data_IF_476376120269
#
_entry.id   IF_476376120269
#
_cell.length_a   1.000
_cell.length_b   1.000
_cell.length_c   1.000
_cell.angle_alpha   90.00
_cell.angle_beta   90.00
_cell.angle_gamma   90.00
#
_symmetry.space_group_name_H-M   'P 1'
#
loop_
_entity.id
_entity.type
_entity.pdbx_description
1 polymer ?
#
# COMPACT_ATOMS: atom_id res chain seq x y z
N UNK A 1 -21.85 -32.86 -25.17
CA UNK A 1 -21.33 -31.88 -24.12
C UNK A 1 -22.15 -31.24 -22.79
N UNK A 2 -22.16 -31.86 -22.30
CA UNK A 2 -22.88 -31.97 -20.49
C UNK A 2 -23.55 -30.38 -20.83
N UNK A 3 -24.61 -30.14 -20.47
CA UNK A 3 -25.48 -28.89 -19.73
C UNK A 3 -25.06 -28.75 -18.35
N UNK A 4 -24.70 -27.73 -18.32
CA UNK A 4 -23.59 -27.06 -17.43
C UNK A 4 -25.10 -26.94 -15.99
N UNK A 5 -26.57 -26.65 -16.60
CA UNK A 5 -27.29 -26.38 -15.45
C UNK A 5 -28.25 -27.69 -15.46
N UNK A 6 -28.32 -28.53 -16.41
CA UNK A 6 -29.20 -29.77 -15.96
C UNK A 6 -27.70 -30.68 -14.66
N UNK A 7 -26.59 -30.52 -14.32
CA UNK A 7 -25.83 -30.83 -13.68
C UNK A 7 -26.10 -29.89 -11.86
N UNK A 8 -26.23 -28.20 -12.07
CA UNK A 8 -26.46 -27.71 -11.11
C UNK A 8 -27.79 -28.21 -10.75
N UNK A 9 -28.93 -28.06 -11.69
CA UNK A 9 -29.77 -28.81 -11.25
C UNK A 9 -30.49 -30.27 -10.32
N UNK A 10 -29.38 -31.00 -10.56
CA UNK A 10 -28.98 -32.11 -9.95
C UNK A 10 -28.74 -32.12 -8.42
N UNK A 11 -27.51 -31.04 -8.81
CA UNK A 11 -27.00 -30.91 -7.30
C UNK A 11 -27.50 -30.49 -6.35
N UNK A 12 -28.57 -29.03 -6.77
CA UNK A 12 -29.61 -28.24 -6.26
C UNK A 12 -30.65 -29.05 -5.22
N UNK A 13 -31.04 -30.06 -6.64
CA UNK A 13 -32.21 -31.01 -5.51
C UNK A 13 -31.71 -31.68 -4.56
N UNK A 14 -30.98 -32.47 -5.09
CA UNK A 14 -30.50 -32.98 -3.50
C UNK A 14 -29.72 -32.72 -2.61
N UNK A 15 -29.21 -31.20 -2.64
CA UNK A 15 -28.84 -30.53 -1.25
C UNK A 15 -30.50 -29.89 -0.56
N UNK A 16 -31.28 -29.73 -1.66
CA UNK A 16 -32.89 -28.98 -0.80
C UNK A 16 -33.97 -30.27 -0.09
N UNK A 17 -33.17 -31.56 -1.21
CA UNK A 17 -34.65 -32.79 -0.85
C UNK A 17 -33.73 -33.34 1.15
N UNK A 18 -32.71 -32.93 0.94
CA UNK A 18 -31.81 -34.15 1.89
C UNK A 18 -31.40 -32.96 3.20
N UNK A 19 -30.69 -31.29 3.01
CA UNK A 19 -30.18 -30.43 3.55
C UNK A 19 -30.98 -29.25 3.51
N UNK A 20 -32.60 -29.32 3.03
CA UNK A 20 -32.80 -27.89 2.68
C UNK A 20 -33.54 -26.91 3.66
N UNK A 21 -32.88 -27.46 5.11
CA UNK A 21 -33.64 -26.40 6.65
C UNK A 21 -32.08 -26.43 6.94
N UNK A 22 -30.47 -26.73 6.18
CA UNK A 22 -29.87 -26.60 6.37
C UNK A 22 -28.55 -25.53 5.83
N UNK A 23 -29.75 -24.81 4.45
CA UNK A 23 -28.88 -24.70 3.35
C UNK A 23 -29.34 -23.09 3.03
N UNK A 24 -29.03 -22.01 3.35
CA UNK A 24 -29.64 -20.15 3.18
C UNK A 24 -29.48 -20.36 1.78
N UNK A 25 -28.57 -20.56 0.45
CA UNK A 25 -28.24 -19.78 -0.46
C UNK A 25 -27.77 -20.78 -1.27
N UNK A 26 -28.15 -21.29 -2.13
CA UNK A 26 -27.73 -21.56 -3.71
C UNK A 26 -26.79 -20.47 -4.71
N UNK A 27 -26.21 -20.41 -5.58
CA UNK A 27 -25.61 -19.24 -6.45
C UNK A 27 -24.97 -19.60 -7.36
N UNK A 28 -24.57 -19.65 -8.53
CA UNK A 28 -23.52 -19.48 -9.44
C UNK A 28 -23.33 -18.01 -9.94
N UNK A 29 -21.88 -17.75 -10.02
CA UNK A 29 -21.42 -16.87 -10.04
C UNK A 29 -20.47 -17.03 -11.65
N UNK A 30 -19.73 -16.06 -12.03
CA UNK A 30 -18.79 -16.72 -13.00
C UNK A 30 -19.18 -16.53 -14.26
N UNK A 31 -19.27 -16.88 -15.71
CA UNK A 31 -18.99 -16.19 -16.55
C UNK A 31 -20.09 -16.79 -17.18
N UNK A 32 -20.94 -17.70 -16.63
CA UNK A 32 -21.98 -18.12 -16.88
C UNK A 32 -22.98 -16.76 -16.22
N UNK A 33 -23.11 -16.24 -14.98
CA UNK A 33 -23.65 -15.53 -14.37
C UNK A 33 -23.86 -13.86 -15.17
N UNK A 34 -22.56 -13.71 -15.87
CA UNK A 34 -22.50 -12.79 -17.09
C UNK A 34 -22.69 -12.91 -17.94
N UNK A 35 -23.51 -13.84 -18.35
CA UNK A 35 -23.75 -14.28 -20.21
C UNK A 35 -22.54 -14.15 -21.24
N UNK A 36 -21.21 -14.50 -20.62
CA UNK A 36 -20.42 -14.40 -21.61
C UNK A 36 -19.62 -15.63 -21.86
N UNK A 37 -20.21 -16.96 -21.27
CA UNK A 37 -19.58 -18.25 -21.05
C UNK A 37 -19.51 -18.91 -22.49
N UNK A 38 -18.21 -19.45 -22.42
CA UNK A 38 -18.24 -20.25 -24.27
C UNK A 38 -18.16 -21.85 -23.68
N UNK A 39 -18.30 -22.01 -24.96
CA UNK A 39 -18.12 -23.65 -25.10
C UNK A 39 -16.96 -24.00 -24.18
N UNK A 40 -17.09 -25.30 -23.14
CA UNK A 40 -16.17 -25.03 -22.63
C UNK A 40 -15.91 -24.63 -20.83
N UNK A 41 -16.45 -23.37 -20.88
CA UNK A 41 -16.82 -22.85 -19.64
C UNK A 41 -16.97 -23.99 -18.48
N UNK A 42 -16.63 -24.10 -17.30
CA UNK A 42 -17.20 -24.58 -15.91
C UNK A 42 -18.17 -23.57 -15.37
N UNK A 43 -18.93 -24.13 -14.19
CA UNK A 43 -19.85 -23.68 -13.75
C UNK A 43 -19.43 -23.29 -12.37
N UNK A 44 -18.78 -22.23 -11.85
CA UNK A 44 -18.80 -22.21 -10.54
C UNK A 44 -19.87 -21.48 -9.78
N UNK A 45 -20.78 -22.35 -8.51
CA UNK A 45 -21.22 -22.25 -7.70
C UNK A 45 -21.08 -22.47 -6.46
N UNK A 46 -21.72 -21.94 -5.94
CA UNK A 46 -21.84 -21.86 -4.25
C UNK A 46 -22.78 -22.23 -3.34
N UNK A 47 -22.84 -22.80 -2.30
CA UNK A 47 -23.71 -22.91 -0.88
C UNK A 47 -23.24 -22.16 0.33
N UNK A 48 -24.21 -21.78 0.69
CA UNK A 48 -24.04 -20.63 2.08
C UNK A 48 -24.81 -21.98 3.09
N UNK A 49 -24.36 -22.32 4.07
CA UNK A 49 -25.17 -23.17 5.25
C UNK A 49 -26.04 -21.94 5.94
N UNK A 50 -26.84 -22.68 6.83
CA UNK A 50 -27.29 -21.97 7.63
C UNK A 50 -26.59 -21.56 8.70
N UNK A 51 -26.80 -20.81 9.44
CA UNK A 51 -25.89 -20.16 11.05
C UNK A 51 -25.24 -21.66 11.92
N UNK A 52 -24.28 -21.81 12.14
CA UNK A 52 -24.02 -22.86 12.93
C UNK A 52 -24.29 -25.05 12.07
N UNK A 53 -24.78 -24.69 10.89
CA UNK A 53 -24.91 -26.11 10.50
C UNK A 53 -23.69 -25.93 8.86
N UNK A 54 -23.25 -27.54 8.85
CA UNK A 54 -22.13 -28.07 7.86
C UNK A 54 -22.67 -29.49 7.10
N UNK A 55 -23.83 -29.21 6.42
CA UNK A 55 -24.40 -30.22 5.36
C UNK A 55 -22.54 -30.45 4.60
N UNK A 56 -22.90 -31.49 4.30
CA UNK A 56 -21.90 -32.35 3.89
C UNK A 56 -22.41 -32.33 1.93
N UNK A 57 -22.93 -31.09 1.28
CA UNK A 57 -22.75 -31.18 0.19
C UNK A 57 -21.95 -30.63 -0.52
N UNK A 58 -20.89 -29.98 -0.45
CA UNK A 58 -19.73 -29.35 -0.67
C UNK A 58 -18.73 -30.64 -1.64
N UNK A 59 -18.65 -30.02 -3.43
CA UNK A 59 -18.01 -31.42 -3.98
C UNK A 59 -17.24 -30.41 -4.97
N UNK A 60 -16.27 -30.89 -5.48
CA UNK A 60 -15.49 -30.39 -6.62
C UNK A 60 -15.01 -31.92 -7.32
N UNK A 61 -15.12 -31.68 -9.09
CA UNK A 61 -15.58 -32.77 -9.54
C UNK A 61 -15.44 -32.42 -10.91
N UNK A 62 -14.74 -33.37 -11.54
CA UNK A 62 -15.15 -33.45 -13.52
C UNK A 62 -16.14 -34.49 -14.40
N UNK A 63 -16.75 -33.81 -14.85
CA UNK A 63 -17.82 -34.72 -15.69
C UNK A 63 -17.41 -33.71 -17.03
N UNK A 64 -17.34 -34.98 -18.03
CA UNK A 64 -17.01 -34.92 -19.43
C UNK A 64 -16.18 -34.02 -19.76
N UNK A 65 -14.87 -34.13 -18.51
CA UNK A 65 -13.57 -33.11 -18.57
C UNK A 65 -13.84 -31.31 -18.35
N UNK A 66 -15.25 -31.02 -17.42
CA UNK A 66 -15.45 -29.92 -16.96
C UNK A 66 -15.64 -29.85 -15.94
N UNK A 67 -14.86 -28.74 -15.26
CA UNK A 67 -14.76 -28.60 -13.64
C UNK A 67 -16.24 -28.15 -12.99
N UNK A 68 -16.47 -29.24 -12.32
CA UNK A 68 -17.45 -28.19 -11.09
C UNK A 68 -17.04 -28.19 -9.65
N UNK A 69 -17.29 -26.71 -9.58
CA UNK A 69 -16.66 -26.67 -8.17
C UNK A 69 -17.88 -26.36 -7.37
N UNK A 70 -18.44 -27.26 -6.61
CA UNK A 70 -19.71 -26.31 -5.31
C UNK A 70 -18.96 -26.78 -4.07
N UNK A 71 -18.74 -25.38 -3.57
CA UNK A 71 -18.06 -25.21 -1.88
C UNK A 71 -18.64 -24.33 -1.31
N UNK A 72 -18.57 -24.56 -0.23
CA UNK A 72 -19.04 -23.49 1.29
C UNK A 72 -18.81 -22.31 1.49
N UNK A 73 -19.69 -21.22 1.14
CA UNK A 73 -19.70 -19.83 1.67
C UNK A 73 -20.54 -19.31 2.82
N UNK A 74 -20.01 -19.34 4.00
CA UNK A 74 -20.78 -18.28 5.17
C UNK A 74 -21.09 -17.10 4.70
N UNK A 75 -22.06 -16.76 5.42
CA UNK A 75 -22.80 -15.17 5.04
C UNK A 75 -21.39 -14.45 5.69
N UNK A 76 -20.26 -14.91 6.26
CA UNK A 76 -19.48 -13.99 6.78
C UNK A 76 -18.03 -13.44 6.21
N UNK A 77 -18.29 -14.62 4.99
CA UNK A 77 -17.05 -15.25 4.12
C UNK A 77 -17.53 -14.53 2.96
N UNK A 78 -18.66 -14.05 2.23
CA UNK A 78 -19.21 -13.62 1.18
C UNK A 78 -19.44 -12.05 1.79
N UNK A 79 -19.73 -11.85 3.02
CA UNK A 79 -19.34 -10.35 3.45
C UNK A 79 -18.06 -9.82 3.22
N UNK A 80 -17.22 -10.82 4.09
CA UNK A 80 -15.50 -10.72 3.50
C UNK A 80 -15.36 -10.30 2.15
N UNK A 81 -15.93 -10.73 1.28
CA UNK A 81 -15.14 -10.92 -0.36
C UNK A 81 -15.93 -10.24 -1.14
N UNK A 82 -17.50 -9.27 -0.24
CA UNK A 82 -18.56 -8.52 -0.56
C UNK A 82 -17.64 -7.11 -0.54
N UNK A 83 -17.08 -6.95 0.29
CA UNK A 83 -16.33 -5.50 1.37
C UNK A 83 -14.59 -5.82 0.48
N UNK A 84 -14.16 -6.96 0.18
CA UNK A 84 -12.53 -7.02 -0.22
C UNK A 84 -11.86 -7.44 1.35
N UNK A 85 -12.28 -7.72 2.13
CA UNK A 85 -11.43 -7.49 3.57
C UNK A 85 -10.95 -9.10 3.51
N UNK A 86 -11.70 -10.22 2.92
CA UNK A 86 -10.94 -11.27 2.60
C UNK A 86 -10.81 -11.67 0.95
N UNK A 87 -9.55 -12.15 0.26
CA UNK A 87 -8.97 -12.26 -0.75
C UNK A 87 -8.73 -10.77 -1.39
N UNK A 88 -8.83 -9.73 -0.90
CA UNK A 88 -8.83 -8.57 -1.67
C UNK A 88 -9.50 -7.91 -2.16
N UNK A 89 -9.57 -6.14 -2.68
CA UNK A 89 -10.65 -5.73 -3.45
C UNK A 89 -10.72 -5.85 -4.95
N UNK A 90 -9.74 -6.22 -5.47
CA UNK A 90 -9.18 -6.19 -6.76
C UNK A 90 -10.45 -7.29 -7.43
N UNK A 91 -10.83 -8.66 -7.29
CA UNK A 91 -11.74 -9.61 -7.21
C UNK A 91 -12.32 -9.94 -6.47
N UNK A 92 -12.54 -10.35 -5.54
CA UNK A 92 -13.23 -11.25 -4.60
C UNK A 92 -14.92 -10.09 -4.26
N UNK A 93 -14.90 -9.26 -4.97
CA UNK A 93 -16.39 -8.56 -4.67
C UNK A 93 -17.07 -9.23 -5.68
N UNK A 94 -16.29 -9.46 -6.97
CA UNK A 94 -16.90 -10.00 -8.48
C UNK A 94 -17.92 -10.83 -8.12
N UNK A 95 -17.18 -11.98 -7.07
CA UNK A 95 -18.22 -13.19 -6.33
C UNK A 95 -19.54 -13.09 -6.46
N UNK A 96 -19.84 -12.01 -5.23
CA UNK A 96 -20.72 -11.53 -4.09
C UNK A 96 -21.63 -10.51 -5.39
N UNK A 97 -21.03 -10.19 -6.47
CA UNK A 97 -22.04 -9.07 -7.03
C UNK A 97 -22.55 -9.67 -8.44
N UNK A 98 -21.97 -11.01 -8.79
CA UNK A 98 -22.37 -11.61 -9.76
C UNK A 98 -23.19 -12.92 -9.35
N UNK A 99 -23.20 -12.98 -8.01
CA UNK A 99 -23.91 -14.50 -7.74
C UNK A 99 -25.41 -14.13 -8.09
N UNK A 100 -26.13 -15.55 -8.90
CA UNK A 100 -27.37 -15.52 -8.98
C UNK A 100 -27.70 -16.85 -8.51
N UNK A 101 -28.66 -16.37 -7.64
CA UNK A 101 -29.29 -17.25 -6.81
C UNK A 101 -30.41 -18.43 -7.78
N UNK A 102 -29.68 -19.87 -7.30
CA UNK A 102 -30.27 -21.34 -8.12
C UNK A 102 -31.16 -21.42 -6.65
N UNK A 103 -31.48 -21.41 -5.34
CA UNK A 103 -31.78 -21.83 -4.16
C UNK A 103 -31.20 -20.54 -3.49
N UNK A 104 -33.00 -20.25 -2.90
CA UNK A 104 -33.00 -19.90 -1.39
C UNK A 104 -33.63 -19.94 -0.74
N UNK A 105 -33.54 -20.30 0.72
CA UNK A 105 -34.25 -20.74 1.79
C UNK A 105 -35.96 -19.98 2.34
N UNK A 106 -35.46 -18.96 2.19
CA UNK A 106 -36.72 -17.86 2.68
C UNK A 106 -36.01 -16.02 1.43
N UNK A 107 -37.41 -15.82 1.75
CA UNK A 107 -37.13 -14.11 1.03
C UNK A 107 -36.14 -13.38 1.78
N UNK A 108 -35.80 -13.63 3.47
CA UNK A 108 -34.68 -12.95 4.12
C UNK A 108 -33.22 -13.44 3.78
N UNK A 109 -33.05 -14.60 3.21
CA UNK A 109 -31.75 -14.51 2.59
C UNK A 109 -31.59 -13.80 1.74
N UNK A 110 -32.32 -13.69 0.11
CA UNK A 110 -32.78 -13.30 -0.65
C UNK A 110 -32.18 -11.80 -0.87
N UNK A 111 -32.61 -11.00 0.38
CA UNK A 111 -32.57 -9.87 0.94
C UNK A 111 -31.21 -9.64 1.69
N UNK A 112 -30.34 -10.69 2.37
CA UNK A 112 -29.20 -10.41 2.94
C UNK A 112 -28.37 -10.52 1.99
N UNK A 113 -28.72 -11.25 0.77
CA UNK A 113 -27.50 -11.15 -0.57
C UNK A 113 -27.67 -9.81 -1.08
N UNK A 114 -28.63 -9.18 -1.55
CA UNK A 114 -28.72 -8.15 -2.28
C UNK A 114 -28.38 -6.14 -1.41
N UNK A 115 -28.83 -7.13 0.16
CA UNK A 115 -27.92 -6.12 0.91
C UNK A 115 -26.55 -6.07 0.61
N UNK A 116 -25.69 -7.24 0.62
CA UNK A 116 -24.51 -7.17 0.61
C UNK A 116 -23.54 -6.93 -0.71
N UNK A 117 -24.76 -6.90 -1.98
CA UNK A 117 -24.55 -6.52 -3.60
C UNK A 117 -24.38 -5.34 -2.90
N UNK A 118 -25.07 -4.76 -2.28
CA UNK A 118 -25.21 -3.00 -2.46
C UNK A 118 -24.22 -2.25 -1.35
N UNK A 119 -23.80 -3.12 -0.12
CA UNK A 119 -22.85 -2.59 0.79
C UNK A 119 -21.25 -2.87 -0.20
N UNK A 120 -21.11 -4.03 -1.10
CA UNK A 120 -20.16 -3.83 -2.33
C UNK A 120 -20.27 -2.74 -3.27
N UNK A 121 -21.36 -1.84 -3.71
CA UNK A 121 -21.47 -1.20 -4.31
C UNK A 121 -21.19 0.22 -3.93
N UNK A 122 -21.26 -0.16 -2.66
CA UNK A 122 -21.29 1.61 -1.89
C UNK A 122 -19.70 1.86 -1.64
N UNK A 123 -18.68 0.68 -1.77
CA UNK A 123 -17.65 1.08 -1.53
C UNK A 123 -16.81 1.71 -2.79
N UNK A 124 -17.94 1.78 -3.95
CA UNK A 124 -17.23 2.34 -5.15
C UNK A 124 -17.68 4.01 -5.29
N UNK A 125 -18.33 4.11 -4.23
CA UNK A 125 -18.92 5.71 -4.26
C UNK A 125 -17.72 6.61 -3.73
N UNK A 126 -18.13 7.99 -4.22
CA UNK A 126 -16.83 8.94 -3.30
C UNK A 126 -16.80 9.32 -1.69
N UNK A 127 -17.56 9.26 -1.68
CA UNK A 127 -17.81 9.09 -0.15
C UNK A 127 -16.56 8.00 0.71
N UNK A 128 -16.78 6.89 0.06
CA UNK A 128 -15.77 5.56 0.59
C UNK A 128 -14.63 6.38 -0.29
N UNK A 129 -13.85 6.97 -0.90
CA UNK A 129 -12.70 7.37 -1.31
C UNK A 129 -11.48 7.26 -0.33
N UNK A 130 -11.87 8.42 1.61
CA UNK A 130 -10.80 7.80 2.09
C UNK A 130 -10.31 6.66 2.43
N UNK A 131 -11.31 5.79 3.06
CA UNK A 131 -10.83 4.27 3.33
C UNK A 131 -10.37 3.78 2.50
N UNK A 132 -10.99 3.72 1.10
CA UNK A 132 -10.38 3.02 -0.12
C UNK A 132 -8.68 3.56 -0.41
N UNK A 133 -8.63 4.57 0.06
CA UNK A 133 -7.46 5.26 -0.01
C UNK A 133 -6.40 4.78 0.77
N UNK A 134 -6.75 4.77 2.33
CA UNK A 134 -6.31 4.17 3.42
C UNK A 134 -6.00 2.26 3.01
N UNK A 135 -6.95 1.93 2.77
CA UNK A 135 -6.59 0.50 2.57
C UNK A 135 -5.84 0.28 1.55
N UNK A 136 -5.71 0.81 0.24
CA UNK A 136 -4.41 1.02 -0.84
C UNK A 136 -3.07 1.34 -0.05
N UNK A 137 -3.17 2.39 0.73
CA UNK A 137 -1.72 2.33 1.21
C UNK A 137 -1.32 1.15 2.29
N UNK A 138 -2.42 0.34 2.26
CA UNK A 138 -2.23 -0.82 3.31
C UNK A 138 -1.65 -1.92 2.68
N UNK A 139 -1.92 -1.81 1.38
CA UNK A 139 -2.01 -2.80 0.30
C UNK A 139 -0.46 -2.58 -0.23
N UNK A 140 -0.28 -0.99 -0.37
CA UNK A 140 0.66 -0.78 -0.79
C UNK A 140 2.33 -1.49 -0.40
N UNK A 141 2.28 -1.16 1.18
CA UNK A 141 2.95 -2.02 2.54
C UNK A 141 3.22 -3.59 1.98
N UNK A 142 2.52 -4.14 1.19
CA UNK A 142 2.62 -5.55 1.08
C UNK A 142 3.25 -5.59 -0.32
N UNK A 143 2.95 -4.41 -1.19
CA UNK A 143 4.16 -4.46 -2.59
C UNK A 143 5.12 -4.05 -2.68
N UNK A 144 5.68 -3.83 -1.31
CA UNK A 144 7.04 -2.75 -0.66
C UNK A 144 7.57 -4.49 -0.28
N UNK A 145 6.88 -5.07 0.52
CA UNK A 145 7.63 -6.03 0.99
C UNK A 145 7.81 -7.47 -0.24
N UNK A 146 6.67 -7.52 -1.15
CA UNK A 146 6.70 -8.46 -2.16
C UNK A 146 8.26 -7.72 -3.60
N UNK A 147 8.29 -6.52 -3.32
CA UNK A 147 9.52 -6.16 -4.07
C UNK A 147 10.67 -6.62 -2.89
N UNK A 148 10.90 -6.11 -1.84
CA UNK A 148 11.99 -7.11 -0.98
C UNK A 148 12.25 -8.47 -1.01
N UNK A 149 11.30 -9.31 -1.32
CA UNK A 149 11.68 -10.71 -1.68
C UNK A 149 11.72 -10.79 -3.29
N UNK A 150 11.50 -10.30 -4.05
CA UNK A 150 12.03 -10.10 -5.45
C UNK A 150 13.22 -9.78 -5.83
N UNK A 151 14.17 -8.83 -4.78
CA UNK A 151 15.21 -8.73 -4.82
C UNK A 151 16.16 -9.67 -3.68
N UNK A 152 15.47 -10.43 -3.57
CA UNK A 152 16.15 -11.37 -1.97
C UNK A 152 15.86 -12.88 -3.22
N UNK A 153 14.93 -12.86 -4.49
CA UNK A 153 14.98 -14.14 -5.30
C UNK A 153 15.76 -13.62 -6.17
N UNK A 154 16.09 -12.68 -6.64
CA UNK A 154 16.71 -12.28 -7.69
C UNK A 154 18.52 -12.92 -7.65
N UNK A 155 18.95 -13.49 -6.94
CA UNK A 155 20.21 -14.20 -6.35
C UNK A 155 20.04 -15.77 -6.50
N UNK A 156 18.94 -16.18 -6.82
CA UNK A 156 18.28 -17.37 -6.30
C UNK A 156 18.19 -18.19 -7.77
N UNK A 157 17.04 -19.30 -7.53
CA UNK A 157 16.97 -19.89 -9.11
C UNK A 157 15.85 -18.42 -9.88
N UNK A 158 15.47 -19.36 -10.74
CA UNK A 158 14.85 -17.91 -12.09
C UNK A 158 12.79 -18.36 -11.87
N UNK A 159 12.91 -19.48 -11.08
CA UNK A 159 11.68 -20.16 -11.08
C UNK A 159 11.16 -19.27 -9.27
N UNK A 160 11.92 -18.77 -8.44
CA UNK A 160 11.47 -17.76 -7.62
C UNK A 160 11.67 -16.89 -7.81
N UNK A 161 12.21 -15.88 -8.67
CA UNK A 161 12.24 -14.88 -9.61
C UNK A 161 11.01 -14.38 -9.79
N UNK A 162 10.49 -15.76 -10.66
CA UNK A 162 9.29 -15.42 -11.89
C UNK A 162 8.13 -15.43 -10.66
N UNK A 163 8.08 -16.07 -9.78
CA UNK A 163 6.94 -16.66 -8.53
C UNK A 163 7.08 -15.11 -7.66
N UNK A 164 8.33 -14.79 -7.57
CA UNK A 164 8.02 -13.36 -6.42
C UNK A 164 7.61 -12.34 -7.62
N UNK A 165 8.21 -11.82 -9.25
CA UNK A 165 7.67 -11.18 -9.51
C UNK A 165 5.67 -10.84 -9.80
N UNK A 166 5.42 -12.29 -10.23
CA UNK A 166 3.76 -12.48 -10.03
C UNK A 166 3.11 -12.16 -8.79
N UNK A 167 3.77 -12.37 -7.28
CA UNK A 167 3.28 -11.85 -6.08
C UNK A 167 3.30 -10.49 -5.92
N UNK A 168 4.68 -9.39 -6.29
CA UNK A 168 4.46 -8.63 -6.72
C UNK A 168 3.72 -7.78 -7.28
N UNK A 169 2.99 -8.23 -9.04
CA UNK A 169 2.40 -7.68 -9.32
C UNK A 169 1.04 -7.94 -9.50
N UNK A 170 0.57 -8.59 -8.51
CA UNK A 170 -0.86 -9.53 -7.45
C UNK A 170 -1.08 -8.06 -6.98
N UNK A 171 0.37 -8.16 -5.76
CA UNK A 171 -0.02 -6.41 -4.50
C UNK A 171 0.06 -5.42 -5.34
N UNK A 172 0.63 -5.17 -6.29
CA UNK A 172 0.50 -3.46 -7.11
C UNK A 172 -0.75 -3.53 -7.68
N UNK A 173 -1.35 -4.74 -8.30
CA UNK A 173 -2.83 -4.76 -8.69
C UNK A 173 -3.82 -4.36 -7.47
N UNK A 174 -3.52 -5.51 -6.57
CA UNK A 174 -4.51 -4.89 -5.54
C UNK A 174 -4.50 -3.30 -4.61
N UNK A 175 -3.30 -2.51 -4.94
CA UNK A 175 -3.48 -1.27 -4.47
C UNK A 175 -3.91 -0.62 -5.91
N UNK A 176 -4.03 -0.38 -6.66
CA UNK A 176 -4.21 0.17 -7.95
C UNK A 176 -5.55 -0.01 -8.22
N UNK A 177 -6.42 -1.02 -7.57
CA UNK A 177 -8.11 -1.10 -7.83
C UNK A 177 -8.54 -0.74 -6.72
N UNK A 178 -7.95 -0.50 -5.45
CA UNK A 178 -8.06 0.03 -4.50
C UNK A 178 -8.26 2.02 -4.45
N UNK A 179 -7.22 2.50 -4.77
CA UNK A 179 -6.78 3.73 -5.44
C UNK A 179 -8.20 4.18 -6.25
N UNK A 180 -8.50 3.07 -7.46
CA UNK A 180 -9.11 3.88 -8.30
C UNK A 180 -10.98 3.50 -8.04
N UNK A 181 -11.18 2.73 -6.45
CA UNK A 181 -11.88 1.72 -6.57
C UNK A 181 -12.74 1.38 -7.87
N UNK A 182 -12.08 0.39 -8.15
CA UNK A 182 -12.92 -0.22 -8.98
C UNK A 182 -12.80 -1.96 -8.84
N UNK A 183 -13.44 -2.97 -9.21
CA UNK A 183 -12.97 -4.63 -9.03
C UNK A 183 -13.34 -4.75 -10.24
N UNK A 184 -12.52 -5.95 -10.46
CA UNK A 184 -12.83 -6.85 -12.24
C UNK A 184 -13.73 -8.00 -12.14
N UNK A 185 -14.35 -8.00 -12.83
CA UNK A 185 -15.53 -8.99 -12.74
C UNK A 185 -14.77 -10.43 -13.68
N UNK A 186 -13.75 -10.91 -14.30
CA UNK A 186 -13.28 -11.59 -15.09
C UNK A 186 -11.88 -12.42 -14.71
N UNK A 187 -11.47 -12.04 -13.44
CA UNK A 187 -10.47 -12.67 -13.35
C UNK A 187 -8.80 -12.18 -13.43
N UNK A 188 -7.98 -12.35 -13.03
CA UNK A 188 -6.67 -11.49 -13.16
C UNK A 188 -6.06 -11.29 -14.89
N UNK A 189 -6.34 -12.49 -15.41
CA UNK A 189 -6.20 -12.24 -16.75
C UNK A 189 -6.57 -11.69 -18.23
N UNK A 190 -7.96 -11.17 -17.50
CA UNK A 190 -8.91 -10.35 -18.25
C UNK A 190 -8.16 -9.14 -17.59
N UNK A 191 -8.39 -8.78 -16.45
CA UNK A 191 -7.86 -8.01 -16.10
C UNK A 191 -6.72 -6.62 -16.83
N UNK A 192 -5.79 -7.64 -16.80
CA UNK A 192 -4.67 -6.94 -17.71
C UNK A 192 -4.81 -6.61 -19.24
N UNK A 193 -6.53 -7.00 -19.28
CA UNK A 193 -6.48 -6.46 -20.77
C UNK A 193 -7.29 -5.48 -20.76
N UNK A 194 -7.86 -5.02 -19.52
CA UNK A 194 -8.73 -3.55 -19.19
C UNK A 194 -7.98 -2.48 -18.30
N UNK A 195 -6.79 -2.31 -18.75
CA UNK A 195 -6.04 -1.20 -17.96
C UNK A 195 -6.79 -0.08 -18.12
N UNK A 196 -7.38 0.91 -18.72
CA UNK A 196 -8.20 1.89 -19.31
C UNK A 196 -9.29 1.81 -18.10
N UNK A 197 -9.74 0.83 -17.38
CA UNK A 197 -10.27 0.80 -15.96
C UNK A 197 -9.67 1.62 -15.08
N UNK A 198 -8.45 1.57 -14.84
CA UNK A 198 -7.65 2.27 -13.89
C UNK A 198 -7.62 3.81 -14.33
N UNK A 199 -8.34 4.43 -13.83
CA UNK A 199 -8.23 6.23 -14.40
C UNK A 199 -6.77 6.11 -13.53
N UNK A 200 -6.29 6.30 -12.29
CA UNK A 200 -4.87 6.50 -11.64
C UNK A 200 -4.16 5.31 -11.94
N UNK A 201 -3.26 5.45 -13.42
CA UNK A 201 -2.21 3.70 -13.71
C UNK A 201 -0.94 4.87 -13.47
N UNK A 202 -0.07 3.72 -13.24
CA UNK A 202 1.58 3.81 -13.67
C UNK A 202 1.66 4.05 -14.85
N UNK A 203 2.24 4.95 -15.61
CA UNK A 203 3.02 4.59 -16.85
C UNK A 203 3.50 3.55 -17.67
N UNK A 204 3.32 2.77 -18.51
CA UNK A 204 4.11 1.80 -19.03
C UNK A 204 3.36 0.36 -18.01
N UNK A 205 2.51 0.36 -17.46
CA UNK A 205 1.74 -0.30 -16.69
C UNK A 205 1.98 -2.23 -17.45
N UNK A 206 1.39 -2.22 -18.33
CA UNK A 206 1.39 -3.67 -19.03
C UNK A 206 3.02 -3.71 -19.36
N UNK A 207 3.91 -3.00 -20.38
CA UNK A 207 5.58 -2.83 -20.58
C UNK A 207 5.63 -3.64 -19.15
N UNK A 208 6.07 -2.61 -18.07
CA UNK A 208 6.30 -3.18 -16.49
C UNK A 208 6.34 -4.49 -16.50
N UNK A 209 5.22 -4.98 -16.67
CA UNK A 209 4.51 -6.09 -16.08
C UNK A 209 4.93 -7.24 -17.33
N UNK A 210 5.26 -7.09 -18.41
CA UNK A 210 5.64 -7.58 -19.21
C UNK A 210 6.91 -8.06 -19.12
N UNK A 211 7.64 -7.30 -18.72
CA UNK A 211 9.25 -7.11 -18.58
C UNK A 211 9.45 -8.09 -17.65
N UNK A 212 8.56 -7.64 -16.00
CA UNK A 212 9.05 -8.73 -14.80
C UNK A 212 8.59 -10.04 -15.03
N UNK A 213 7.24 -10.33 -15.90
CA UNK A 213 7.26 -11.83 -15.81
C UNK A 213 8.07 -12.80 -16.79
N UNK A 214 7.89 -11.95 -18.15
CA UNK A 214 8.88 -12.80 -19.20
C UNK A 214 10.16 -12.67 -19.66
N UNK A 215 10.64 -11.56 -18.75
CA UNK A 215 12.46 -11.26 -18.90
C UNK A 215 13.26 -12.07 -18.47
N UNK A 216 14.11 -13.12 -18.87
CA UNK A 216 15.01 -13.75 -18.75
C UNK A 216 16.63 -13.29 -17.57
N UNK A 217 16.62 -11.43 -17.83
CA UNK A 217 17.21 -11.18 -17.25
C UNK A 217 17.04 -10.51 -16.08
N UNK A 218 17.57 -11.40 -14.72
CA UNK A 218 17.44 -10.40 -13.31
C UNK A 218 17.15 -9.19 -13.42
N UNK A 219 18.31 -8.52 -13.75
CA UNK A 219 18.30 -6.57 -13.70
C UNK A 219 17.37 -6.33 -14.25
N UNK A 220 16.66 -6.77 -15.65
CA UNK A 220 15.83 -6.24 -16.45
C UNK A 220 14.17 -6.47 -15.62
N UNK A 221 14.06 -7.44 -14.63
CA UNK A 221 12.95 -7.62 -13.71
C UNK A 221 12.93 -6.86 -12.67
N UNK A 222 13.98 -6.70 -11.91
CA UNK A 222 14.42 -5.92 -11.01
C UNK A 222 14.10 -4.11 -11.09
N UNK A 223 14.49 -3.76 -12.12
CA UNK A 223 14.25 -2.24 -12.48
C UNK A 223 12.94 -1.87 -13.22
N UNK A 224 12.31 -2.84 -13.59
CA UNK A 224 10.86 -2.69 -14.13
C UNK A 224 10.02 -2.47 -13.10
N UNK A 225 10.25 -3.84 -11.79
CA UNK A 225 9.70 -3.82 -10.65
C UNK A 225 9.68 -2.45 -9.62
N UNK A 226 11.39 -2.07 -9.38
CA UNK A 226 11.34 -0.92 -8.76
C UNK A 226 10.52 0.39 -9.44
N UNK A 227 10.45 0.66 -11.13
CA UNK A 227 10.06 1.33 -11.52
C UNK A 227 8.23 1.54 -11.35
N UNK A 228 8.14 0.21 -11.53
CA UNK A 228 6.27 -0.38 -10.82
C UNK A 228 5.86 0.10 -9.67
N UNK A 229 6.64 -0.18 -8.54
CA UNK A 229 6.48 0.40 -7.33
C UNK A 229 6.47 1.38 -7.33
N UNK A 230 7.64 2.33 -7.45
CA UNK A 230 7.83 3.97 -7.43
C UNK A 230 7.04 4.67 -8.46
N UNK A 231 6.54 4.34 -9.32
CA UNK A 231 5.30 5.18 -10.37
C UNK A 231 3.81 4.94 -9.09
N UNK A 232 3.51 3.62 -8.65
CA UNK A 232 2.58 2.82 -8.12
C UNK A 232 2.56 4.05 -6.52
N UNK A 233 3.66 4.56 -5.71
CA UNK A 233 3.73 5.41 -4.92
C UNK A 233 3.55 6.75 -5.03
N UNK A 234 4.06 7.53 -6.41
CA UNK A 234 3.11 8.36 -6.53
C UNK A 234 2.11 8.53 -6.67
N UNK A 235 1.56 7.78 -7.73
CA UNK A 235 -0.13 7.72 -7.59
C UNK A 235 -0.87 7.55 -6.19
N UNK A 236 -0.55 7.10 -4.91
CA UNK A 236 -0.92 7.20 -3.64
C UNK A 236 -0.42 8.64 -2.79
N UNK A 237 0.61 8.71 -3.41
CA UNK A 237 0.57 10.69 -2.95
C UNK A 237 -0.07 11.69 -3.66
N UNK A 238 -0.03 11.98 -4.90
CA UNK A 238 -0.84 12.43 -5.69
C UNK A 238 -2.85 12.31 -4.82
N UNK A 239 -2.99 11.09 -4.84
CA UNK A 239 -4.70 10.78 -3.58
C UNK A 239 -4.42 11.33 -2.43
N UNK A 240 -3.70 11.72 -1.61
CA UNK A 240 -3.19 12.42 -0.17
C UNK A 240 -4.53 13.78 -0.34
N UNK A 241 -5.01 13.90 0.62
CA UNK A 241 -6.56 14.92 1.21
C UNK A 241 -5.04 15.70 1.51
N UNK A 242 -5.31 17.21 1.23
CA UNK A 242 -4.57 18.18 1.12
C UNK A 242 -3.82 18.11 2.73
N UNK A 243 -2.49 18.04 2.01
CA UNK A 243 -0.85 18.47 2.69
C UNK A 243 -1.48 19.61 3.93
N UNK A 244 -1.43 19.40 5.34
CA UNK A 244 -1.31 19.89 6.44
C UNK A 244 -0.85 21.79 6.22
N UNK A 245 -1.43 22.60 6.06
CA UNK A 245 -0.99 23.96 5.91
C UNK A 245 0.70 24.21 6.46
N UNK A 246 1.76 24.53 5.57
CA UNK A 246 2.88 24.64 6.07
C UNK A 246 2.94 25.27 7.05
N UNK A 247 3.90 25.25 7.66
CA UNK A 247 4.35 25.76 9.01
C UNK A 247 5.50 26.88 8.36
N UNK A 248 5.42 28.09 8.90
CA UNK A 248 6.27 28.56 8.54
C UNK A 248 8.27 28.53 9.34
N UNK A 249 9.38 28.38 8.47
CA UNK A 249 10.26 28.17 8.95
C UNK A 249 10.78 28.56 10.28
N UNK A 250 10.43 29.55 10.97
CA UNK A 250 10.15 30.13 12.28
C UNK A 250 9.66 29.48 13.09
N UNK A 251 8.04 28.86 13.04
CA UNK A 251 7.32 27.93 13.67
C UNK A 251 7.60 26.89 13.80
N UNK A 252 8.25 25.93 12.61
CA UNK A 252 8.69 24.84 12.39
C UNK A 252 10.52 24.43 13.39
N UNK A 253 11.26 25.82 13.09
CA UNK A 253 12.30 25.47 13.84
C UNK A 253 12.72 26.05 15.69
N UNK A 254 11.68 26.80 15.63
CA UNK A 254 11.55 27.25 17.14
C UNK A 254 11.88 25.88 18.38
N UNK A 255 12.49 26.41 19.19
CA UNK A 255 12.74 25.43 20.40
C UNK A 255 13.75 24.63 20.05
N UNK A 256 14.33 23.66 18.27
CA UNK A 256 14.82 22.60 17.98
C UNK A 256 16.31 22.49 17.75
N UNK A 257 16.62 24.16 17.02
CA UNK A 257 18.27 24.42 17.08
C UNK A 257 18.87 23.75 18.25
N UNK A 258 18.69 24.07 19.59
CA UNK A 258 19.50 23.51 20.55
C UNK A 258 19.35 22.13 20.39
N UNK A 259 18.80 21.51 20.41
CA UNK A 259 18.75 19.65 19.86
C UNK A 259 19.63 19.23 18.59
N UNK A 260 19.28 20.04 17.73
CA UNK A 260 20.26 19.98 16.39
C UNK A 260 22.15 20.49 16.88
N UNK A 261 22.06 21.32 17.35
CA UNK A 261 23.08 21.60 18.02
C UNK A 261 24.21 20.53 19.05
N UNK A 262 23.59 19.66 19.81
CA UNK A 262 23.76 18.71 20.50
C UNK A 262 23.89 17.38 19.79
N UNK A 263 23.13 17.46 18.46
CA UNK A 263 23.72 16.25 17.31
C UNK A 263 25.09 17.00 16.73
N UNK A 264 25.17 17.80 16.63
CA UNK A 264 26.49 18.34 16.17
C UNK A 264 27.86 18.38 17.07
N UNK A 265 27.36 18.33 18.64
CA UNK A 265 28.59 18.02 19.01
C UNK A 265 28.98 16.96 19.49
N UNK A 266 27.71 16.22 19.44
CA UNK A 266 28.11 14.58 19.25
C UNK A 266 28.73 13.99 18.35
N UNK A 267 28.23 14.64 17.28
CA UNK A 267 29.10 14.29 15.95
C UNK A 267 30.53 14.56 15.72
N UNK A 268 30.90 15.59 16.37
CA UNK A 268 32.36 16.31 16.28
C UNK A 268 33.17 15.46 17.33
N UNK A 269 32.19 14.95 18.06
CA UNK A 269 33.20 13.87 19.70
C UNK A 269 33.56 12.50 18.88
N UNK A 270 32.41 11.89 18.17
CA UNK A 270 32.80 10.86 17.65
C UNK A 270 33.97 10.76 16.48
N UNK A 271 33.65 11.76 15.49
CA UNK A 271 34.97 12.10 14.95
C UNK A 271 36.43 12.32 15.75
N UNK A 272 36.34 12.98 16.32
CA UNK A 272 37.53 13.03 17.37
C UNK A 272 37.67 11.69 17.90
N UNK A 273 37.42 11.05 18.61
CA UNK A 273 37.29 9.97 19.29
C UNK A 273 37.56 8.49 18.10
N UNK A 274 37.21 8.82 16.54
CA UNK A 274 37.57 7.60 15.86
C UNK A 274 36.67 7.13 15.81
N UNK A 275 35.38 7.17 16.47
CA UNK A 275 34.39 5.87 16.16
C UNK A 275 33.47 6.53 14.89
N UNK A 276 33.73 5.94 13.91
CA UNK A 276 33.05 5.74 12.61
C UNK A 276 31.42 5.87 12.77
N UNK A 277 30.86 4.72 13.28
CA UNK A 277 29.83 3.94 13.55
C UNK A 277 28.94 5.24 14.28
N UNK A 278 29.25 5.86 15.06
CA UNK A 278 28.38 6.83 15.89
C UNK A 278 28.37 8.21 15.18
N UNK A 279 29.86 8.38 14.27
CA UNK A 279 29.83 9.50 13.81
C UNK A 279 29.14 9.63 12.36
N UNK A 280 28.65 8.58 11.45
CA UNK A 280 27.28 8.09 10.60
C UNK A 280 26.33 7.89 11.00
N UNK A 281 25.89 7.63 12.44
CA UNK A 281 25.07 7.88 13.14
C UNK A 281 24.21 9.26 13.17
N UNK A 282 25.05 9.66 14.04
CA UNK A 282 24.80 11.71 14.18
C UNK A 282 24.95 12.22 12.87
N UNK A 283 25.50 11.82 12.16
CA UNK A 283 25.40 12.58 10.91
C UNK A 283 24.13 12.40 9.70
N UNK A 284 23.76 11.11 10.23
CA UNK A 284 22.35 10.30 9.77
C UNK A 284 21.34 10.94 10.15
N UNK A 285 21.42 11.43 12.05
CA UNK A 285 20.43 12.16 12.41
C UNK A 285 20.14 13.18 12.58
N UNK A 286 21.26 14.22 12.46
CA UNK A 286 21.37 15.84 11.62
C UNK A 286 21.11 16.06 10.54
N UNK A 287 21.52 15.38 9.47
CA UNK A 287 20.97 15.78 8.21
C UNK A 287 19.12 15.24 7.91
N UNK A 288 18.78 14.27 9.02
CA UNK A 288 17.43 13.73 8.48
C UNK A 288 16.88 14.95 9.09
N UNK A 289 17.14 15.32 10.47
CA UNK A 289 16.14 15.99 11.19
C UNK A 289 16.06 17.74 10.13
N UNK A 290 17.15 18.18 10.10
CA UNK A 290 16.85 19.23 9.27
C UNK A 290 16.36 19.48 8.04
N UNK A 291 16.52 18.42 7.26
CA UNK A 291 15.71 17.73 5.73
C UNK A 291 13.98 17.39 6.10
N UNK A 292 13.75 16.85 7.11
CA UNK A 292 12.26 16.78 7.82
C UNK A 292 11.78 18.47 7.85
N UNK A 293 12.48 18.84 8.86
CA UNK A 293 11.75 20.06 8.90
C UNK A 293 11.46 21.23 7.82
N UNK A 294 12.93 21.48 7.05
CA UNK A 294 12.93 22.26 6.11
C UNK A 294 11.38 21.68 5.21
N UNK A 295 11.73 20.46 4.78
CA UNK A 295 10.52 20.18 3.46
C UNK A 295 9.12 20.36 4.71
N UNK A 296 9.01 20.14 5.39
CA UNK A 296 7.77 20.30 6.28
C UNK A 296 7.50 22.15 6.05
N UNK A 297 8.36 22.52 5.82
CA UNK A 297 8.12 24.56 5.96
C UNK A 297 8.09 25.03 4.93
N UNK A 298 8.76 23.99 3.60
CA UNK A 298 8.78 24.52 2.01
C UNK A 298 7.49 24.00 1.33
N UNK A 299 7.31 22.59 1.50
CA UNK A 299 6.31 21.50 1.01
C UNK A 299 4.87 21.58 1.86
N UNK A 300 5.31 21.44 3.37
CA UNK A 300 4.38 21.26 4.26
C UNK A 300 4.43 19.69 4.63
N UNK A 301 3.97 19.30 5.68
CA UNK A 301 4.53 18.13 6.59
C UNK A 301 4.22 16.81 5.67
N UNK A 302 4.56 15.72 5.68
CA UNK A 302 4.44 14.48 4.60
C UNK A 302 4.33 13.23 5.49
N UNK A 303 3.46 12.05 5.06
CA UNK A 303 3.24 10.84 6.25
C UNK A 303 4.94 10.40 5.64
N UNK A 304 5.63 10.69 6.39
CA UNK A 304 6.66 9.66 6.11
C UNK A 304 7.02 8.43 5.87
N UNK A 305 6.20 7.45 5.97
CA UNK A 305 5.58 6.31 5.54
C UNK A 305 5.88 5.97 4.04
N UNK A 306 5.38 7.32 3.68
CA UNK A 306 5.00 7.31 1.75
C UNK A 306 6.35 8.49 1.26
N UNK A 307 7.22 9.08 2.23
CA UNK A 307 8.19 9.79 1.48
C UNK A 307 9.16 9.13 1.16
N UNK A 308 9.53 8.56 -0.04
CA UNK A 308 11.28 8.22 -0.28
C UNK A 308 12.07 8.23 0.55
N UNK A 309 13.21 8.02 0.89
CA UNK A 309 14.70 8.59 0.98
C UNK A 309 15.09 9.67 0.28
N UNK A 310 14.97 10.66 0.45
CA UNK A 310 15.63 10.98 -0.60
C UNK A 310 14.47 12.54 -1.21
N UNK A 311 13.37 12.85 -0.92
CA UNK A 311 12.14 13.39 -1.49
C UNK A 311 12.18 15.13 -0.73
N UNK A 312 12.91 14.74 -0.09
CA UNK A 312 13.40 15.93 1.26
C UNK A 312 15.00 16.61 1.04
N UNK A 313 15.90 15.69 0.02
CA UNK A 313 16.85 16.14 -0.21
C UNK A 313 16.99 17.43 -1.04
N UNK A 314 16.17 17.88 -1.79
CA UNK A 314 16.09 18.39 -3.29
C UNK A 314 15.97 19.94 -2.31
N UNK A 315 14.98 19.59 -1.20
CA UNK A 315 14.90 21.29 -0.36
C UNK A 315 16.26 21.47 0.49
N UNK A 316 17.08 20.58 1.22
CA UNK A 316 18.08 20.61 2.10
C UNK A 316 19.61 21.25 0.91
N UNK A 317 19.71 20.55 -0.15
CA UNK A 317 20.75 20.67 -0.91
C UNK A 317 20.61 22.40 -1.43
N UNK A 318 19.08 22.86 -1.85
CA UNK A 318 18.53 23.98 -2.64
C UNK A 318 19.30 25.02 -1.65
N UNK A 319 19.04 24.97 -0.48
CA UNK A 319 19.35 25.39 1.02
C UNK A 319 20.73 25.59 1.45
N UNK A 320 21.31 24.92 0.52
CA UNK A 320 23.06 25.33 0.40
C UNK A 320 23.53 24.77 1.49
N UNK A 321 22.61 23.05 2.02
CA UNK A 321 23.40 22.34 3.18
C UNK A 321 24.44 21.18 2.92
N UNK A 322 25.77 21.01 3.45
CA UNK A 322 26.19 19.95 2.82
C UNK A 322 25.75 18.61 3.13
N UNK A 323 25.80 18.13 2.12
CA UNK A 323 25.57 16.19 1.99
C UNK A 323 26.37 15.51 3.11
N UNK A 324 26.38 15.58 4.48
CA UNK A 324 26.68 14.47 5.84
C UNK A 324 26.75 13.60 4.97
N UNK A 325 25.65 12.60 4.50
CA UNK A 325 26.02 11.42 4.47
C UNK A 325 26.60 10.90 3.22
N UNK A 326 27.10 11.80 2.17
CA UNK A 326 28.05 11.71 1.23
C UNK A 326 29.05 11.21 1.81
N UNK A 327 29.26 12.16 2.72
CA UNK A 327 30.68 12.11 3.12
C UNK A 327 30.94 11.14 5.21
N UNK A 328 29.90 10.49 5.27
CA UNK A 328 29.63 9.56 6.41
C UNK A 328 30.48 8.13 6.09
N UNK A 329 30.64 7.99 4.96
CA UNK A 329 31.95 6.90 4.63
C UNK A 329 33.38 7.11 4.21
N UNK A 330 33.84 8.11 4.97
CA UNK A 330 34.60 8.99 4.13
C UNK A 330 35.76 9.40 5.55
N UNK A 331 36.84 10.10 5.22
CA UNK A 331 37.91 10.20 6.03
C UNK A 331 37.12 11.62 7.22
N UNK A 332 37.20 11.04 8.57
CA UNK A 332 36.32 11.89 9.96
C UNK A 332 36.52 13.31 10.14
N UNK A 333 37.78 13.48 9.41
CA UNK A 333 38.28 14.89 9.60
C UNK A 333 37.27 15.79 8.36
N UNK A 334 37.20 15.16 7.33
CA UNK A 334 36.26 15.69 6.25
C UNK A 334 35.10 15.71 6.63
N UNK A 335 33.83 15.02 7.53
CA UNK A 335 33.06 15.11 8.05
C UNK A 335 33.21 16.09 9.18
N UNK A 336 34.01 16.40 10.09
CA UNK A 336 33.86 17.16 11.01
C UNK A 336 34.04 18.72 10.72
N UNK A 337 34.74 18.63 9.33
CA UNK A 337 34.49 20.00 8.83
C UNK A 337 33.60 20.18 8.08
N UNK A 338 32.57 19.62 7.35
CA UNK A 338 31.71 19.87 6.83
C UNK A 338 30.19 19.78 8.10
N UNK A 339 30.70 19.23 8.76
CA UNK A 339 29.67 19.29 10.02
C UNK A 339 29.49 20.60 10.90
N UNK A 340 31.19 21.50 11.06
CA UNK A 340 30.95 22.37 11.23
C UNK A 340 30.27 23.57 10.34
N UNK A 341 30.42 23.23 8.93
CA UNK A 341 29.81 24.48 7.83
C UNK A 341 28.55 24.06 7.90
N UNK A 342 28.11 23.21 8.41
CA UNK A 342 26.34 22.58 8.75
C UNK A 342 26.18 23.47 9.61
N UNK A 343 26.59 23.41 10.81
CA UNK A 343 26.20 24.64 12.18
C UNK A 343 26.07 25.86 12.03
N UNK A 344 27.45 26.43 11.36
CA UNK A 344 27.39 27.45 10.93
C UNK A 344 26.45 28.44 9.92
N UNK A 345 25.90 27.61 9.00
CA UNK A 345 24.78 27.70 7.84
C UNK A 345 23.69 27.62 8.60
N UNK A 346 23.48 26.61 9.33
CA UNK A 346 22.23 26.41 9.84
C UNK A 346 21.36 27.68 10.55
N UNK A 347 22.66 28.46 11.53
CA UNK A 347 22.45 29.38 12.43
C UNK A 347 22.36 30.75 11.55
N UNK A 348 23.34 30.98 10.48
CA UNK A 348 22.83 31.82 9.45
C UNK A 348 21.33 32.19 8.57
N UNK A 349 20.85 30.82 8.16
CA UNK A 349 19.98 30.44 7.85
C UNK A 349 18.08 30.91 8.78
N UNK A 350 18.81 30.31 10.30
CA UNK A 350 17.52 30.37 11.17
C UNK A 350 17.51 31.85 11.81
N UNK A 351 19.17 32.86 11.50
CA UNK A 351 18.68 34.29 12.20
C UNK A 351 18.00 34.87 10.57
N UNK A 352 17.79 34.52 9.53
CA UNK A 352 18.18 35.10 8.34
C UNK A 352 16.01 35.24 8.08
N UNK A 353 15.73 33.78 9.00
CA UNK A 353 14.01 33.55 9.09
C UNK A 353 13.21 34.30 10.90
N UNK A 354 14.09 34.81 11.47
CA UNK A 354 13.78 35.22 12.35
C UNK A 354 13.62 34.30 13.64
N UNK A 355 14.44 32.89 13.60
CA UNK A 355 14.22 31.83 14.65
C UNK A 355 15.35 32.23 15.36
N UNK A 356 15.07 32.37 16.85
CA UNK A 356 16.36 32.36 17.93
C UNK A 356 16.47 31.14 17.89
N UNK A 357 17.79 30.78 18.28
CA UNK A 357 19.04 29.97 18.56
C UNK A 357 18.78 29.61 20.11
N UNK A 358 18.58 30.56 21.16
CA UNK A 358 18.49 29.94 22.26
C UNK A 358 19.85 29.27 22.92
N UNK A 359 20.61 30.06 22.43
CA UNK A 359 21.91 30.16 23.50
C UNK A 359 22.43 31.14 23.84
N UNK A 360 22.73 30.26 25.56
CA UNK A 360 22.86 31.57 26.81
C UNK A 360 24.47 31.15 27.12
N UNK A 361 25.52 32.38 27.17
CA UNK A 361 26.73 31.70 27.43
C UNK A 361 26.81 32.14 29.04
N UNK A 362 26.10 32.00 29.64
CA UNK A 362 26.14 32.57 31.29
C UNK A 362 24.78 32.32 31.85
N UNK A 363 24.96 31.28 33.00
CA UNK A 363 23.54 31.59 33.97
C UNK A 363 22.59 33.02 34.04
N UNK A 364 23.71 34.06 34.17
CA UNK A 364 23.02 35.77 34.06
C UNK A 364 21.86 36.20 33.24
N UNK A 365 22.74 35.38 31.61
CA UNK A 365 21.83 35.69 30.59
C UNK A 365 21.11 35.32 30.68
N UNK A 366 20.95 33.87 30.93
CA UNK A 366 19.72 32.80 31.19
C UNK A 366 18.35 33.57 31.91
N UNK A 367 18.83 34.02 33.30
CA UNK A 367 17.92 34.25 33.95
C UNK A 367 17.09 35.59 33.51
N UNK A 368 18.21 36.45 32.91
CA UNK A 368 17.85 38.06 32.44
C UNK A 368 16.23 37.63 31.47
N UNK A 369 16.62 36.05 30.34
CA UNK A 369 15.81 35.99 29.33
C UNK A 369 14.49 35.67 30.11
N UNK A 370 14.72 34.45 30.99
CA UNK A 370 13.27 33.81 31.92
C UNK A 370 12.93 35.26 32.33
N UNK A 371 13.35 35.99 32.92
CA UNK A 371 12.62 37.86 33.22
C UNK A 371 12.08 38.12 32.50
N UNK A 372 12.21 38.07 31.27
CA UNK A 372 11.35 38.86 29.95
C UNK A 372 9.92 38.24 29.42
N UNK A 373 9.84 36.89 29.61
CA UNK A 373 8.87 36.04 29.43
C UNK A 373 7.96 36.39 30.22
N UNK A 374 7.03 37.60 30.11
CA UNK A 374 5.55 37.70 30.91
C UNK A 374 5.13 36.40 31.26
N UNK A 375 4.64 36.44 32.02
CA UNK A 375 3.31 34.67 31.88
C UNK A 375 2.16 35.15 30.96
N UNK A 376 1.70 34.37 30.56
CA UNK A 376 0.61 34.53 29.97
C UNK A 376 -0.50 35.29 30.39
#
# INVERSE_FOLDING_TARGET
>A
MVDVFEVADALVSHAVENYGDEVDLIAFYGSHARGDARPGSDLDFFYTPRDGKRPPIGRTFLLDGLLFDFWELGWETLRGFATGTIRGWAFAPALVRQATPLHVRSPAQADRLASLKAESRALERPECRPEMQRRARDAFAHAVERLGRLHLASRGRRSDVSCAAWGLVHAVWECLALVNQVTFERGFHRALAEPERLAACPPRLLELIGTMTTSPVADRVLCAADELVASTRRILQAGEPTRPAKRSVRAAFDQVYPEMRDIVRKLLRACADGDEVAASLEAYSLQTDVTSILRDSLEGPVNERWAPYGEGAAAYVQAGFPDLMALASGPLDILAAASRRLDDHLRSFLRDHGVSCCEFATVEELRSALQQVSPP
#
